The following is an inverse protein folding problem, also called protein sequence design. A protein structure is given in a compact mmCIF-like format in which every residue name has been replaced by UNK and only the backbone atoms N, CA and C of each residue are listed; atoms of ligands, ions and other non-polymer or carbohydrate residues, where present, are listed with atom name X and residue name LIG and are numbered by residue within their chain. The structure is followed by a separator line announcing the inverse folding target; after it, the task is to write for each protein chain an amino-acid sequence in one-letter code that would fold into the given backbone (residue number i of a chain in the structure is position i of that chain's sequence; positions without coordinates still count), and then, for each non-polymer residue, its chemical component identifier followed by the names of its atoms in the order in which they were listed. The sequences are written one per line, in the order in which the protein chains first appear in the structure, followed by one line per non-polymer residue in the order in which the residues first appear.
data_IF_938895910300
#
_entry.id   IF_938895910300
#
_cell.length_a   1.000
_cell.length_b   1.000
_cell.length_c   1.000
_cell.angle_alpha   90.00
_cell.angle_beta   90.00
_cell.angle_gamma   90.00
#
_symmetry.space_group_name_H-M   'P 1'
#
loop_
_entity.id
_entity.type
_entity.pdbx_description
1 polymer ?
#
# COMPACT_ATOMS: atom_id res chain seq x y z
N UNK A 1 8.54 -0.53 6.92
CA UNK A 1 8.83 -0.94 5.46
C UNK A 1 10.18 0.04 5.04
N UNK A 2 11.18 -0.43 4.27
CA UNK A 2 12.59 0.35 4.53
C UNK A 2 13.08 1.78 3.15
N UNK A 3 11.96 1.54 2.74
CA UNK A 3 11.64 3.23 1.50
C UNK A 3 10.86 3.58 1.40
N UNK A 4 11.22 4.65 1.68
CA UNK A 4 9.40 6.08 1.49
C UNK A 4 8.71 5.90 0.48
N UNK A 5 7.45 6.69 0.18
CA UNK A 5 6.77 7.08 -0.67
C UNK A 5 7.65 7.52 -1.80
N UNK A 6 8.28 8.65 -1.83
CA UNK A 6 8.75 9.96 -2.35
C UNK A 6 9.90 8.83 -3.26
N UNK A 7 10.58 8.18 -2.68
CA UNK A 7 11.84 7.44 -3.20
C UNK A 7 10.70 6.33 -4.11
N UNK A 8 10.12 5.82 -3.63
CA UNK A 8 9.56 4.87 -5.05
C UNK A 8 8.75 5.53 -6.22
N UNK A 9 8.17 6.56 -5.58
CA UNK A 9 7.51 7.49 -6.61
C UNK A 9 9.03 8.00 -7.64
N UNK A 10 9.82 8.73 -6.92
CA UNK A 10 10.93 9.23 -7.86
C UNK A 10 11.56 7.95 -9.10
N UNK A 11 11.56 6.35 -7.97
CA UNK A 11 12.49 5.61 -8.66
C UNK A 11 11.36 5.42 -10.37
N UNK A 12 10.17 5.12 -9.92
CA UNK A 12 8.98 4.59 -11.15
C UNK A 12 9.17 5.79 -11.67
N UNK A 13 8.67 6.99 -11.55
CA UNK A 13 9.18 7.84 -12.24
C UNK A 13 10.16 8.50 -13.59
N UNK A 14 11.72 7.81 -12.63
CA UNK A 14 12.57 7.87 -13.62
C UNK A 14 12.98 7.14 -14.44
N UNK A 15 12.49 5.97 -14.34
CA UNK A 15 12.32 4.68 -15.42
C UNK A 15 11.02 4.76 -16.26
N UNK A 16 10.25 5.30 -15.97
CA UNK A 16 9.09 6.40 -16.86
C UNK A 16 9.47 7.10 -17.89
N UNK A 17 10.14 8.51 -17.46
CA UNK A 17 11.04 8.99 -18.18
C UNK A 17 11.72 8.51 -19.30
N UNK A 18 12.21 7.36 -19.48
CA UNK A 18 12.57 6.94 -20.16
C UNK A 18 14.32 6.93 -20.28
N UNK A 19 14.78 7.41 -19.25
CA UNK A 19 16.32 7.96 -19.11
C UNK A 19 16.89 6.55 -18.31
N UNK A 20 16.59 5.46 -18.41
CA UNK A 20 17.51 4.09 -17.88
C UNK A 20 16.68 2.84 -17.89
N UNK A 21 17.26 2.12 -18.24
CA UNK A 21 16.78 0.65 -17.87
C UNK A 21 16.34 -0.17 -16.39
N UNK A 22 15.80 -0.87 -16.30
CA UNK A 22 14.86 -1.00 -14.61
C UNK A 22 16.61 -1.39 -13.92
N UNK A 23 17.33 -2.03 -14.41
CA UNK A 23 18.45 -2.72 -13.60
C UNK A 23 19.57 -1.18 -13.09
N UNK A 24 19.72 -0.43 -14.20
CA UNK A 24 20.30 1.11 -14.00
C UNK A 24 19.54 2.00 -12.70
N UNK A 25 18.34 1.92 -13.17
CA UNK A 25 17.51 2.86 -12.28
C UNK A 25 17.40 1.91 -10.85
N UNK A 26 17.26 0.80 -10.54
CA UNK A 26 17.31 0.13 -9.19
C UNK A 26 18.88 0.13 -8.59
N UNK A 27 19.74 0.21 -9.70
CA UNK A 27 21.01 0.56 -8.79
C UNK A 27 21.23 2.22 -8.65
N UNK A 28 20.65 2.84 -9.15
CA UNK A 28 20.85 4.72 -9.14
C UNK A 28 20.10 4.53 -7.80
N UNK A 29 18.89 4.07 -7.52
CA UNK A 29 18.42 4.21 -6.33
C UNK A 29 18.65 3.47 -4.74
N UNK A 30 19.53 2.68 -5.06
CA UNK A 30 19.90 1.47 -3.88
C UNK A 30 18.71 0.46 -3.97
N UNK A 31 18.02 -0.09 -4.52
CA UNK A 31 16.28 -0.28 -4.67
C UNK A 31 17.30 -2.38 -5.00
N UNK A 32 16.28 -2.94 -5.01
CA UNK A 32 16.07 -4.39 -5.83
C UNK A 32 15.34 -3.92 -6.51
N UNK A 33 15.83 -4.68 -7.84
CA UNK A 33 15.22 -4.46 -9.69
C UNK A 33 14.26 -5.62 -9.18
N UNK A 34 13.72 -6.16 -8.44
CA UNK A 34 12.06 -6.84 -8.33
C UNK A 34 11.35 -5.95 -7.80
N UNK A 35 11.89 -5.49 -6.69
CA UNK A 35 10.95 -4.12 -5.83
C UNK A 35 10.57 -3.20 -7.15
N UNK A 36 10.97 -3.31 -7.72
CA UNK A 36 11.02 -1.90 -8.55
C UNK A 36 10.35 -2.04 -10.05
N UNK A 37 10.68 -3.69 -10.46
CA UNK A 37 9.33 -3.91 -11.18
C UNK A 37 8.22 -4.17 -10.89
N UNK A 38 7.95 -4.35 -9.50
CA UNK A 38 6.44 -4.57 -8.71
C UNK A 38 5.69 -3.61 -8.69
N UNK A 39 6.64 -2.11 -8.10
CA UNK A 39 6.45 -0.65 -8.21
C UNK A 39 6.29 -0.33 -9.22
N UNK A 40 6.57 -0.31 -10.70
CA UNK A 40 6.44 0.21 -11.85
C UNK A 40 4.95 -0.76 -12.28
N UNK A 41 4.71 -2.24 -11.98
CA UNK A 41 3.30 -2.41 -12.21
C UNK A 41 1.96 -2.11 -11.11
N UNK A 42 2.87 -1.68 -10.14
CA UNK A 42 1.16 -1.36 -9.27
C UNK A 42 1.43 0.59 -9.83
N UNK A 43 2.01 0.69 -10.09
CA UNK A 43 1.84 2.22 -10.65
C UNK A 43 1.30 2.68 -11.73
N UNK A 44 1.47 1.38 -13.05
CA UNK A 44 0.57 1.30 -14.23
C UNK A 44 -0.76 0.86 -14.21
N UNK A 45 -1.07 0.00 -13.13
CA UNK A 45 -2.38 -0.35 -13.30
C UNK A 45 -3.20 0.53 -11.89
N UNK A 46 -3.20 1.10 -10.87
CA UNK A 46 -3.45 1.70 -9.95
C UNK A 46 -3.15 3.46 -9.44
N UNK A 47 -2.35 3.88 -10.55
CA UNK A 47 -1.29 5.18 -10.22
C UNK A 47 -0.28 5.38 -8.98
N UNK A 48 -0.20 6.97 -8.93
CA UNK A 48 0.95 6.98 -7.66
C UNK A 48 0.45 6.59 -6.52
N UNK A 49 -0.98 6.29 -5.97
CA UNK A 49 -1.58 5.80 -4.40
C UNK A 49 -0.66 4.73 -3.99
N UNK A 50 -0.87 4.11 -5.47
CA UNK A 50 -0.70 2.19 -4.99
C UNK A 50 0.96 2.22 -4.52
N UNK A 51 1.40 2.91 -4.71
CA UNK A 51 3.20 2.87 -4.00
C UNK A 51 2.91 3.33 -2.69
N UNK A 52 2.28 3.89 -1.74
CA UNK A 52 1.72 4.20 -0.90
C UNK A 52 1.55 2.87 0.57
N UNK A 53 2.38 2.57 0.50
CA UNK A 53 1.85 1.23 1.46
C UNK A 53 1.15 1.47 2.83
N UNK A 54 0.96 2.89 3.17
CA UNK A 54 -0.18 3.22 4.22
C UNK A 54 -1.80 2.45 3.86
N UNK A 55 -1.49 1.74 3.26
CA UNK A 55 -3.00 0.70 3.03
C UNK A 55 -2.93 -0.22 4.76
N UNK A 56 -2.83 0.90 6.03
CA UNK A 56 -3.67 0.10 7.31
C UNK A 56 -5.33 0.42 6.29
N UNK A 57 -5.85 -0.79 6.66
CA UNK A 57 -6.87 -0.51 6.79
C UNK A 57 -7.91 0.74 7.95
N UNK A 58 -7.96 2.33 7.74
CA UNK A 58 -8.16 3.19 8.43
C UNK A 58 -9.66 2.84 8.93
N UNK A 59 -10.00 2.43 9.57
CA UNK A 59 -11.42 2.01 10.35
C UNK A 59 -11.82 3.43 10.61
N UNK A 60 -12.38 4.37 9.80
CA UNK A 60 -13.31 5.55 10.73
C UNK A 60 -14.04 5.30 11.83
N UNK A 61 -13.44 6.66 12.91
CA UNK A 61 -14.18 6.35 14.34
C UNK A 61 -15.67 5.97 14.01
N UNK A 62 -16.44 6.41 12.95
CA UNK A 62 -17.88 5.83 12.88
C UNK A 62 -17.79 4.19 12.85
N UNK A 63 -16.90 3.95 11.75
CA UNK A 63 -16.51 2.05 11.43
C UNK A 63 -16.47 1.59 12.54
N UNK A 64 -15.46 1.84 13.94
CA UNK A 64 -14.89 1.59 14.77
C UNK A 64 -16.40 1.59 15.87
N UNK A 65 -17.25 2.21 15.98
CA UNK A 65 -17.93 2.53 16.72
C UNK A 65 -18.84 1.75 16.30
N UNK A 66 -19.79 1.48 15.26
CA UNK A 66 -20.46 0.68 14.98
C UNK A 66 -20.31 -0.99 14.97
N UNK A 67 -18.95 -1.29 14.79
CA UNK A 67 -18.22 -2.92 15.32
C UNK A 67 -18.86 -2.59 16.72
N UNK A 68 -18.20 -2.14 17.72
CA UNK A 68 -18.31 -1.97 18.86
C UNK A 68 -20.08 -2.13 19.16
N UNK A 69 -20.73 -1.12 18.97
CA UNK A 69 -21.95 -1.00 19.52
C UNK A 69 -22.72 -2.18 18.99
N UNK A 70 -22.43 -3.40 18.11
CA UNK A 70 -23.11 -4.18 17.80
C UNK A 70 -22.48 -5.42 18.26
N UNK A 71 -21.16 -5.20 18.94
CA UNK A 71 -20.81 -6.00 19.66
C UNK A 71 -20.94 -6.48 21.01
N UNK A 72 -21.02 -5.12 21.43
CA UNK A 72 -22.19 -5.00 22.56
C UNK A 72 -23.64 -5.15 22.68
N UNK A 73 -24.51 -4.99 21.67
CA UNK A 73 -25.71 -5.33 21.78
C UNK A 73 -26.01 -6.87 21.11
N UNK A 74 -25.11 -7.44 20.71
CA UNK A 74 -25.23 -8.87 20.37
C UNK A 74 -24.12 -9.85 21.72
N UNK A 75 -25.20 -11.10 21.85
CA UNK A 75 -24.28 -12.00 22.55
C UNK A 75 -23.63 -13.09 21.09
N UNK A 76 -22.94 -12.45 20.44
CA UNK A 76 -22.16 -13.13 19.66
C UNK A 76 -20.27 -13.07 20.21
N UNK A 77 -19.89 -13.96 19.76
CA UNK A 77 -18.44 -14.15 20.02
C UNK A 77 -16.99 -13.08 19.42
N UNK A 78 -16.26 -12.71 19.72
CA UNK A 78 -15.57 -11.83 18.91
C UNK A 78 -14.84 -11.75 17.27
N UNK A 79 -14.94 -13.17 17.04
CA UNK A 79 -14.60 -13.93 15.51
C UNK A 79 -15.66 -14.08 14.74
N UNK A 80 -16.85 -14.17 15.49
CA UNK A 80 -17.88 -13.91 14.51
C UNK A 80 -18.40 -12.44 14.08
N UNK A 81 -18.32 -11.83 15.09
CA UNK A 81 -18.29 -9.90 14.79
C UNK A 81 -16.86 -9.74 13.97
N UNK A 82 -16.29 -10.35 13.52
CA UNK A 82 -15.05 -10.09 12.92
C UNK A 82 -15.13 -10.56 11.52
N UNK A 83 -16.01 -11.58 11.27
CA UNK A 83 -16.42 -12.40 10.41
C UNK A 83 -17.58 -11.32 9.57
N UNK A 84 -17.97 -10.75 10.29
CA UNK A 84 -19.56 -9.61 9.69
C UNK A 84 -18.85 -8.54 9.24
N UNK A 85 -17.81 -7.49 9.19
CA UNK A 85 -17.07 -6.75 9.09
C UNK A 85 -15.99 -6.52 8.65
#
# INVERSE_FOLDING_TARGET
MKHSFEVKLAAVNHYLAGHAGIISTAKLFQLSHTSLSHWINLFLLHGPRALDCRHKRSYSPEDKLCVVLYALGHSESLPRVAARF
#
